data_IF_644471364734
#
_entry.id   IF_644471364734
#
_cell.length_a   1.000
_cell.length_b   1.000
_cell.length_c   1.000
_cell.angle_alpha   90.00
_cell.angle_beta   90.00
_cell.angle_gamma   90.00
#
_symmetry.space_group_name_H-M   'P 1'
#
loop_
_entity.id
_entity.type
_entity.pdbx_description
1 polymer ?
#
# COMPACT_ATOMS: atom_id res chain seq x y z
N UNK A 1 -12.78 15.19 -4.71
CA UNK A 1 -11.37 14.43 -4.84
C UNK A 1 -11.04 13.32 -3.57
N UNK A 2 -11.30 12.33 -3.95
CA UNK A 2 -10.85 10.90 -3.19
C UNK A 2 -9.29 11.30 -2.71
N UNK A 3 -9.09 11.03 -1.45
CA UNK A 3 -7.65 10.83 -0.71
C UNK A 3 -7.01 9.60 -1.69
N UNK A 4 -5.72 9.93 -2.16
CA UNK A 4 -4.95 8.62 -2.45
C UNK A 4 -3.96 9.13 -1.79
N UNK A 5 -2.90 7.77 -1.23
CA UNK A 5 -2.18 7.40 -0.43
C UNK A 5 -0.92 6.67 -1.09
N UNK A 6 0.75 6.51 -0.74
CA UNK A 6 1.38 5.80 -1.38
C UNK A 6 1.98 4.77 -0.12
N UNK A 7 1.57 4.05 -0.17
CA UNK A 7 2.01 2.72 0.36
C UNK A 7 3.24 2.31 0.20
N UNK A 8 4.66 2.11 1.00
CA UNK A 8 5.84 1.42 1.32
C UNK A 8 5.87 -0.23 2.22
N UNK A 9 5.93 -0.69 0.86
CA UNK A 9 6.18 -1.90 2.01
C UNK A 9 7.29 -3.02 1.76
N UNK A 10 7.80 -3.29 2.55
CA UNK A 10 9.43 -3.73 3.08
C UNK A 10 9.13 -4.86 3.49
N UNK A 11 9.61 -5.80 2.59
CA UNK A 11 10.15 -7.52 2.84
C UNK A 11 11.38 -7.66 3.54
N UNK A 12 10.81 -8.93 4.13
CA UNK A 12 12.05 -9.60 4.89
C UNK A 12 13.44 -9.80 4.36
N UNK A 13 13.40 -9.79 2.98
CA UNK A 13 14.64 -9.84 1.92
C UNK A 13 15.33 -8.75 2.05
N UNK A 14 14.51 -7.65 2.25
CA UNK A 14 15.35 -6.22 2.10
C UNK A 14 14.69 -5.54 0.98
N UNK A 15 14.18 -5.96 -0.08
CA UNK A 15 13.36 -5.08 -0.61
C UNK A 15 12.40 -4.11 -0.23
N UNK A 16 12.18 -3.20 -1.17
CA UNK A 16 11.29 -2.10 -0.50
C UNK A 16 10.47 -1.56 -1.65
N UNK A 17 9.36 -1.59 -2.34
CA UNK A 17 8.41 -1.12 -3.01
C UNK A 17 7.23 -0.04 -3.02
N UNK A 18 7.06 0.71 -3.66
CA UNK A 18 6.31 1.88 -3.48
C UNK A 18 4.68 1.55 -3.89
N UNK A 19 3.57 1.43 -3.71
CA UNK A 19 2.43 1.51 -4.42
C UNK A 19 1.82 2.67 -4.20
N UNK A 20 1.20 3.51 -5.53
CA UNK A 20 0.94 4.81 -5.52
C UNK A 20 -0.37 4.53 -5.59
N UNK A 21 -1.32 5.56 -5.43
CA UNK A 21 -2.78 5.98 -5.53
C UNK A 21 -3.28 5.29 -5.53
N UNK A 22 -3.20 4.28 -3.57
CA UNK A 22 -3.86 3.46 -3.21
C UNK A 22 -5.12 4.62 -2.39
N UNK A 23 -6.49 4.36 -2.16
CA UNK A 23 -7.66 4.92 -2.07
C UNK A 23 -7.49 4.74 -0.57
N UNK A 24 -7.96 5.69 0.58
CA UNK A 24 -8.11 5.41 1.68
C UNK A 24 -8.79 4.47 2.17
N UNK A 25 -9.57 3.70 1.67
CA UNK A 25 -10.42 2.92 2.03
C UNK A 25 -9.43 1.29 1.80
N UNK A 26 -8.77 1.35 1.08
CA UNK A 26 -7.91 0.45 0.68
C UNK A 26 -6.75 0.22 1.60
N UNK A 27 -5.96 1.55 1.86
CA UNK A 27 -5.14 1.70 2.93
C UNK A 27 -5.98 0.85 4.40
N UNK A 28 -6.97 1.69 4.83
CA UNK A 28 -7.95 1.29 5.96
C UNK A 28 -7.78 -0.89 6.06
N UNK A 29 -8.41 -1.11 4.54
CA UNK A 29 -8.20 -2.88 4.83
C UNK A 29 -6.98 -3.09 4.99
N UNK A 30 -5.78 -2.72 4.21
CA UNK A 30 -4.76 -3.15 4.46
C UNK A 30 -3.97 -3.30 5.61
N UNK A 31 -4.09 -2.16 6.09
CA UNK A 31 -3.39 -1.93 7.76
C UNK A 31 -4.33 -3.02 8.88
N UNK A 32 -5.74 -3.21 8.40
CA UNK A 32 -6.77 -3.93 9.30
C UNK A 32 -5.94 -5.61 8.59
N UNK A 33 -5.94 -6.19 7.57
CA UNK A 33 -5.86 -7.10 7.27
C UNK A 33 -4.06 -7.77 7.31
N UNK A 34 -3.02 -6.23 7.40
CA UNK A 34 -2.06 -6.54 7.80
C UNK A 34 -1.47 -7.12 9.34
N UNK A 35 -2.77 -5.93 10.11
CA UNK A 35 -2.24 -6.30 11.78
C UNK A 35 -3.16 -7.53 12.00
N UNK A 36 -4.11 -7.94 11.34
CA UNK A 36 -5.01 -9.33 11.81
C UNK A 36 -3.90 -10.44 11.07
N UNK A 37 -3.83 -10.31 10.30
CA UNK A 37 -3.21 -12.03 9.22
C UNK A 37 -4.15 -12.22 8.77
N UNK A 38 -5.35 -11.54 8.01
CA UNK A 38 -6.30 -11.91 7.05
C UNK A 38 -5.89 -11.96 5.64
N UNK A 39 -6.17 -13.15 5.20
CA UNK A 39 -6.45 -14.16 3.98
C UNK A 39 -4.24 -14.06 3.55
N UNK A 40 -4.19 -14.29 2.65
CA UNK A 40 -3.01 -14.73 1.94
C UNK A 40 -1.49 -13.68 1.83
N UNK A 41 -2.11 -12.46 1.72
CA UNK A 41 -0.93 -11.39 1.65
C UNK A 41 -1.83 -9.99 1.27
N UNK A 42 -0.78 -9.25 0.62
CA UNK A 42 -1.10 -7.44 -0.31
C UNK A 42 -1.57 -7.87 -1.21
N UNK A 43 -1.79 -8.60 -1.83
CA UNK A 43 -2.30 -9.38 -3.55
C UNK A 43 -3.96 -8.52 -4.14
N UNK A 44 -4.39 -7.87 -3.08
CA UNK A 44 -5.55 -7.38 -3.23
C UNK A 44 -5.78 -5.95 -3.59
N UNK A 45 -4.57 -5.36 -3.23
CA UNK A 45 -4.55 -4.03 -3.75
C UNK A 45 -4.19 -3.77 -5.41
N UNK A 46 -5.39 -3.65 -6.36
CA UNK A 46 -5.23 -3.83 -7.11
C UNK A 46 -4.21 -2.71 -7.77
N UNK A 47 -3.66 -1.55 -7.12
CA UNK A 47 -2.50 -0.69 -7.72
C UNK A 47 -0.92 -1.67 -7.26
N UNK A 48 -1.16 -2.28 -6.58
CA UNK A 48 0.29 -2.93 -6.60
C UNK A 48 0.52 -4.03 -8.12
N UNK A 49 -0.24 -3.80 -8.35
CA UNK A 49 0.08 -4.86 -10.14
C UNK A 49 0.30 -6.28 -9.72
N UNK A 50 1.34 -7.05 -10.08
CA UNK A 50 1.71 -8.78 -9.85
C UNK A 50 1.94 -8.72 -8.76
N UNK A 51 2.56 -8.17 -7.94
CA UNK A 51 3.05 -8.33 -6.77
C UNK A 51 2.32 -9.02 -5.57
N UNK A 52 2.37 -10.20 -5.85
CA UNK A 52 1.71 -10.68 -4.12
C UNK A 52 2.85 -11.28 -3.41
N UNK A 53 3.16 -10.23 -2.03
CA UNK A 53 4.03 -10.78 -0.87
C UNK A 53 2.90 -11.63 -0.18
N UNK A 54 2.96 -12.48 0.65
CA UNK A 54 2.16 -13.10 1.60
C UNK A 54 2.90 -11.93 2.61
N UNK A 55 1.87 -12.36 4.00
CA UNK A 55 2.15 -11.84 5.04
C UNK A 55 3.33 -12.11 5.73
N UNK A 56 3.65 -13.11 6.06
CA UNK A 56 5.26 -13.72 6.53
C UNK A 56 6.87 -13.07 5.41
N UNK A 57 6.67 -12.39 4.09
CA UNK A 57 7.55 -11.82 3.32
C UNK A 57 7.67 -10.24 3.85
N UNK A 58 6.60 -10.13 4.30
CA UNK A 58 6.38 -8.67 4.61
C UNK A 58 6.70 -8.57 6.12
N UNK A 59 7.99 -7.61 5.89
CA UNK A 59 8.42 -6.78 6.94
C UNK A 59 7.96 -5.60 7.66
N UNK A 60 7.34 -4.49 6.75
CA UNK A 60 6.56 -3.79 7.27
C UNK A 60 5.59 -2.71 6.66
N UNK A 61 4.82 -2.01 6.89
CA UNK A 61 4.08 -1.65 5.74
C UNK A 61 4.09 0.08 5.92
N UNK A 62 4.43 0.88 5.56
CA UNK A 62 4.71 2.12 5.75
C UNK A 62 3.61 2.85 5.32
N UNK A 63 2.54 3.82 5.68
CA UNK A 63 1.71 4.94 5.00
C UNK A 63 3.06 6.18 4.80
N UNK A 64 2.90 6.15 3.70
CA UNK A 64 3.79 7.83 3.04
C UNK A 64 2.29 8.77 2.71
N UNK A 65 2.12 9.91 3.46
CA UNK A 65 0.65 10.80 2.92
C UNK A 65 1.37 11.38 1.95
N UNK A 66 1.55 11.37 0.36
CA UNK A 66 1.76 12.02 -0.84
C UNK A 66 -0.05 13.08 -0.84
N UNK A 67 0.48 14.23 -0.46
CA UNK A 67 -0.21 15.46 -0.62
C UNK A 67 0.26 15.63 -2.22
N UNK A 68 -0.60 15.23 -3.10
CA UNK A 68 -0.42 15.82 -4.54
C UNK A 68 -1.68 16.82 -4.82
N UNK A 69 -1.61 18.01 -4.47
CA UNK A 69 -2.25 19.32 -5.23
C UNK A 69 -1.38 19.34 -6.62
N UNK A 70 -1.75 18.89 -7.67
CA UNK A 70 -0.90 19.15 -8.69
C UNK A 70 -2.46 20.48 -9.35
N UNK A 71 -1.88 21.67 -8.31
CA UNK A 71 -2.46 23.02 -9.20
C UNK A 71 -2.32 22.86 -10.95
N UNK A 72 -3.47 22.45 -11.49
CA UNK A 72 -3.89 23.09 -13.08
C UNK A 72 -2.82 23.90 -13.03
N UNK A 73 -2.25 23.96 -13.73
CA UNK A 73 -1.51 25.33 -14.62
C UNK A 73 -2.55 25.57 -15.87
N UNK A 74 -2.67 26.42 -16.46
CA UNK A 74 -4.05 26.88 -17.50
C UNK A 74 -3.03 26.10 -18.64
#
# INVERSE_FOLDING_TARGET
MSDVFRLCVETTDGASTNIDKVPATAVMETMNRYVNRLGDGLSFIAAAGPVSWTWDEIHAIRLVRGSYTVEEYP
#
